data_IF_825517020889
#
_entry.id   IF_825517020889
#
_cell.length_a   1.000
_cell.length_b   1.000
_cell.length_c   1.000
_cell.angle_alpha   90.00
_cell.angle_beta   90.00
_cell.angle_gamma   90.00
#
_symmetry.space_group_name_H-M   'P 1'
#
loop_
_entity.id
_entity.type
_entity.pdbx_description
1 polymer ?
#
# COMPACT_ATOMS: atom_id res chain seq x y z
N UNK A 1 35.57 5.21 6.96
CA UNK A 1 34.06 5.59 6.58
C UNK A 1 33.02 4.69 7.01
N UNK A 2 33.36 4.49 8.58
CA UNK A 2 31.84 4.06 8.92
C UNK A 2 31.18 4.32 9.86
N UNK A 3 31.07 5.76 9.58
CA UNK A 3 30.20 6.49 10.48
C UNK A 3 28.08 6.52 9.66
N UNK A 4 27.94 5.93 8.21
CA UNK A 4 26.81 5.83 8.07
C UNK A 4 26.25 4.54 8.18
N UNK A 5 26.55 3.33 7.92
CA UNK A 5 26.15 2.20 8.30
C UNK A 5 25.50 1.80 10.35
N UNK A 6 26.09 2.40 10.86
CA UNK A 6 25.78 2.19 12.64
C UNK A 6 24.61 3.30 12.58
N UNK A 7 24.77 4.57 12.34
CA UNK A 7 23.88 5.36 11.86
C UNK A 7 22.60 4.73 11.59
N UNK A 8 22.26 4.68 10.57
CA UNK A 8 20.89 3.85 9.93
C UNK A 8 20.64 2.58 11.06
N UNK A 9 21.54 1.66 11.07
CA UNK A 9 21.36 0.22 12.09
C UNK A 9 20.67 1.08 13.28
N UNK A 10 21.09 2.22 13.90
CA UNK A 10 20.33 2.61 15.56
C UNK A 10 19.48 3.61 15.36
N UNK A 11 19.42 4.07 13.95
CA UNK A 11 18.15 4.73 13.75
C UNK A 11 16.80 3.53 13.18
N UNK A 12 17.11 2.60 12.75
CA UNK A 12 16.36 1.04 12.37
C UNK A 12 16.10 0.40 14.01
N UNK A 13 16.75 0.20 14.47
CA UNK A 13 16.40 -0.28 15.96
C UNK A 13 15.69 0.99 17.04
N UNK A 14 15.86 2.21 17.23
CA UNK A 14 14.90 3.15 17.72
C UNK A 14 13.38 2.84 17.12
N UNK A 15 13.34 2.82 15.45
CA UNK A 15 12.07 2.48 15.20
C UNK A 15 11.19 1.56 15.29
N UNK A 16 12.73 0.16 15.36
CA UNK A 16 12.06 -1.48 15.88
C UNK A 16 11.06 -1.12 17.46
N UNK A 17 11.47 -0.34 18.09
CA UNK A 17 11.29 -0.60 19.49
C UNK A 17 9.80 0.08 19.72
N UNK A 18 9.24 1.35 18.93
CA UNK A 18 8.37 1.61 18.86
C UNK A 18 7.35 0.81 18.09
N UNK A 19 7.35 0.37 17.06
CA UNK A 19 6.25 -0.42 16.65
C UNK A 19 6.04 -2.25 17.38
N UNK A 20 4.80 -1.91 17.30
CA UNK A 20 4.26 -3.17 18.05
C UNK A 20 5.04 -4.88 17.40
N UNK A 21 5.13 -5.59 18.00
CA UNK A 21 5.33 -6.71 17.58
C UNK A 21 4.46 -7.89 17.26
N UNK A 22 5.39 -9.06 16.46
CA UNK A 22 3.95 -10.23 16.63
C UNK A 22 2.59 -9.67 15.39
N UNK A 23 1.33 -10.64 16.18
CA UNK A 23 0.24 -10.48 15.24
C UNK A 23 -0.35 -8.55 15.21
N UNK A 24 -0.21 -8.42 16.63
CA UNK A 24 -0.22 -6.84 16.90
C UNK A 24 0.19 -5.96 15.40
N UNK A 25 1.21 -6.10 14.96
CA UNK A 25 1.92 -5.83 14.04
C UNK A 25 1.33 -5.96 12.52
N UNK A 26 1.09 -7.20 12.51
CA UNK A 26 0.22 -7.33 11.38
C UNK A 26 -1.07 -6.81 10.96
N UNK A 27 -1.59 -6.41 12.16
CA UNK A 27 -2.87 -6.10 11.98
C UNK A 27 -3.05 -4.41 12.11
N UNK A 28 -1.63 -4.06 12.43
CA UNK A 28 -2.01 -2.37 12.13
C UNK A 28 -1.48 -2.38 10.93
N UNK A 29 -1.24 -3.06 9.91
CA UNK A 29 -0.59 -3.28 8.39
C UNK A 29 -2.13 -3.39 8.02
N UNK A 30 -2.76 -4.54 8.54
CA UNK A 30 -4.23 -4.32 7.91
C UNK A 30 -4.84 -3.64 7.71
N UNK A 31 -5.45 -2.85 9.01
CA UNK A 31 -6.01 -1.46 9.38
C UNK A 31 -5.75 -0.32 8.46
N UNK A 32 -4.75 -0.56 8.56
CA UNK A 32 -3.58 0.99 7.71
C UNK A 32 -4.37 0.47 6.63
N UNK A 33 -4.10 -0.39 5.33
CA UNK A 33 -4.58 -1.12 4.59
C UNK A 33 -5.89 -1.01 4.18
N UNK A 34 -6.96 -1.71 5.54
CA UNK A 34 -8.74 -0.99 5.06
C UNK A 34 -8.83 0.31 5.30
N UNK A 35 -8.08 1.32 6.17
CA UNK A 35 -8.59 2.42 5.80
C UNK A 35 -8.06 3.64 4.90
N UNK A 36 -6.97 2.79 3.96
CA UNK A 36 -6.54 3.31 3.21
C UNK A 36 -7.34 3.16 2.03
N UNK A 37 -8.36 2.11 1.68
CA UNK A 37 -9.10 1.25 1.31
C UNK A 37 -10.60 2.08 1.07
N UNK A 38 -11.10 2.25 2.56
CA UNK A 38 -12.35 2.70 2.32
C UNK A 38 -12.52 4.59 2.11
N UNK A 39 -13.61 4.11 1.57
CA UNK A 39 -14.36 5.35 0.78
C UNK A 39 -13.84 6.75 1.79
N UNK A 40 -13.20 7.35 0.93
CA UNK A 40 -13.08 8.88 2.03
C UNK A 40 -12.12 8.92 2.76
N UNK A 41 -11.96 8.02 3.65
CA UNK A 41 -11.06 8.15 4.97
C UNK A 41 -9.66 7.83 4.04
N UNK A 42 -9.61 6.97 2.34
CA UNK A 42 -8.58 6.69 2.35
C UNK A 42 -7.86 7.59 1.85
N UNK A 43 -8.21 9.11 1.13
CA UNK A 43 -7.43 10.39 1.25
C UNK A 43 -6.23 10.74 2.12
N UNK A 44 -7.01 10.43 3.33
CA UNK A 44 -6.49 10.74 4.51
C UNK A 44 -4.92 9.66 5.00
N UNK A 45 -5.20 8.86 4.87
CA UNK A 45 -4.22 7.63 4.86
C UNK A 45 -3.12 7.16 4.01
N UNK A 46 -1.65 7.83 4.46
CA UNK A 46 -0.35 7.31 3.29
C UNK A 46 -0.55 5.83 3.57
N UNK A 47 -1.45 4.95 3.52
CA UNK A 47 -1.41 3.27 3.46
C UNK A 47 -0.38 2.76 2.77
N UNK A 48 0.01 2.77 1.53
CA UNK A 48 0.44 2.06 0.30
C UNK A 48 2.20 2.85 0.73
N UNK A 49 2.30 4.02 1.01
CA UNK A 49 3.79 4.37 1.81
C UNK A 49 3.92 3.71 2.80
N UNK A 50 3.12 3.18 3.58
CA UNK A 50 3.23 2.53 4.74
C UNK A 50 3.39 1.35 4.13
N UNK A 51 2.60 0.73 3.76
CA UNK A 51 2.94 -0.83 3.25
C UNK A 51 4.14 -0.98 2.88
N UNK A 52 4.96 0.03 1.81
CA UNK A 52 5.96 -0.18 1.01
C UNK A 52 7.15 -0.05 2.05
N UNK A 53 7.21 0.83 3.20
CA UNK A 53 8.19 1.05 4.23
C UNK A 53 7.94 -0.63 5.19
N UNK A 54 6.96 -1.16 5.89
CA UNK A 54 6.69 -2.29 5.93
C UNK A 54 7.48 -3.12 4.89
N UNK A 55 6.90 -3.63 4.06
CA UNK A 55 7.96 -4.43 3.25
C UNK A 55 9.60 -3.84 3.02
N UNK A 56 10.29 -2.86 3.20
CA UNK A 56 11.77 -2.38 3.37
C UNK A 56 11.59 -2.99 4.93
N UNK A 57 11.11 -2.86 6.03
CA UNK A 57 11.60 -3.50 7.52
C UNK A 57 11.28 -4.75 7.40
N UNK A 58 10.74 -5.78 6.92
CA UNK A 58 10.77 -6.98 6.95
C UNK A 58 11.66 -7.55 6.35
N UNK A 59 12.82 -6.90 5.49
CA UNK A 59 13.89 -7.39 4.92
C UNK A 59 14.98 -7.03 6.18
N UNK A 60 14.59 -6.50 7.22
CA UNK A 60 15.33 -6.02 8.72
C UNK A 60 14.98 -6.80 9.67
N UNK A 61 14.22 -7.52 9.25
CA UNK A 61 13.82 -8.77 10.18
C UNK A 61 12.78 -8.28 11.24
N UNK A 62 12.25 -7.40 10.69
CA UNK A 62 10.84 -6.83 11.17
C UNK A 62 9.48 -7.49 10.69
N UNK A 63 9.27 -8.91 11.10
CA UNK A 63 8.27 -9.86 10.80
C UNK A 63 8.28 -10.04 9.10
N UNK A 64 7.37 -11.12 8.61
CA UNK A 64 7.55 -11.70 7.93
C UNK A 64 6.60 -10.85 6.49
N UNK A 65 7.53 -10.99 5.37
CA UNK A 65 7.00 -9.94 3.96
C UNK A 65 5.90 -10.81 3.73
N UNK A 66 5.20 -12.46 3.68
CA UNK A 66 4.67 -12.86 3.19
C UNK A 66 3.24 -12.57 3.82
N UNK A 67 3.41 -12.51 5.37
CA UNK A 67 2.41 -12.22 6.60
C UNK A 67 1.88 -10.55 5.97
N UNK A 68 2.76 -9.83 5.75
CA UNK A 68 2.72 -8.45 5.46
C UNK A 68 1.66 -8.45 4.36
N UNK A 69 2.24 -9.20 3.42
CA UNK A 69 1.32 -9.20 1.49
C UNK A 69 -0.30 -9.82 2.15
N UNK A 70 -0.28 -10.30 2.90
CA UNK A 70 -1.34 -11.58 3.31
C UNK A 70 -2.10 -10.05 4.00
N UNK A 71 -1.79 -9.72 5.19
CA UNK A 71 -2.38 -8.60 6.29
C UNK A 71 -2.85 -7.68 5.20
N UNK A 72 -1.83 -7.12 4.12
CA UNK A 72 -2.19 -5.78 3.37
C UNK A 72 -3.77 -6.23 2.67
N UNK A 73 -3.57 -7.14 1.79
CA UNK A 73 -4.36 -8.00 1.41
C UNK A 73 -5.45 -7.47 1.41
N UNK A 74 -6.03 -8.12 2.50
CA UNK A 74 -7.27 -9.07 3.42
C UNK A 74 -7.38 -7.36 3.91
N UNK A 75 -6.76 -6.60 4.45
CA UNK A 75 -7.37 -4.86 4.58
C UNK A 75 -7.98 -4.40 3.64
N UNK A 76 -6.90 -4.27 2.63
CA UNK A 76 -7.38 -3.52 1.49
C UNK A 76 -8.94 -4.24 0.90
N UNK A 77 -9.08 -5.39 0.72
CA UNK A 77 -10.23 -6.54 0.43
C UNK A 77 -11.52 -5.87 1.52
N UNK A 78 -11.64 -5.72 2.77
CA UNK A 78 -12.27 -5.77 3.81
C UNK A 78 -12.71 -3.74 3.51
N UNK A 79 -11.49 -2.95 3.23
CA UNK A 79 -12.10 -1.87 3.07
C UNK A 79 -12.84 -1.61 1.68
N UNK A 80 -12.11 -1.71 0.84
CA UNK A 80 -13.68 -1.93 -0.85
C UNK A 80 -14.75 -2.30 -0.90
N UNK A 81 -15.21 -3.47 0.33
CA UNK A 81 -15.93 -4.36 0.14
C UNK A 81 -16.78 -3.38 1.07
N UNK A 82 -16.44 -2.82 2.42
CA UNK A 82 -17.51 -2.01 3.22
C UNK A 82 -17.89 -0.74 2.22
N UNK A 83 -16.60 -0.22 1.51
CA UNK A 83 -17.06 1.17 0.56
C UNK A 83 -18.19 0.74 -0.58
N UNK A 84 -17.90 -0.33 -1.13
CA UNK A 84 -19.65 -1.30 -1.91
C UNK A 84 -20.35 -1.31 -1.40
N UNK A 85 -20.84 -1.61 0.26
CA UNK A 85 -22.13 -2.05 0.38
C UNK A 85 -22.55 -0.41 0.94
N UNK A 86 -21.53 0.25 1.45
CA UNK A 86 -21.86 1.95 1.94
C UNK A 86 -22.72 2.52 0.59
N UNK A 87 -21.79 1.88 -0.38
CA UNK A 87 -22.50 2.82 -1.79
C UNK A 87 -23.20 2.62 -2.19
N UNK A 88 -24.08 0.83 -2.15
CA UNK A 88 -25.25 0.30 -2.12
C UNK A 88 -26.68 0.92 -1.55
N UNK A 89 -26.14 0.83 -0.38
CA UNK A 89 -27.42 0.96 0.58
C UNK A 89 -27.26 2.34 1.31
N UNK A 90 -26.21 3.46 1.14
CA UNK A 90 -26.41 4.67 1.18
C UNK A 90 -25.76 5.57 0.48
N UNK A 91 -25.64 5.65 -0.49
CA UNK A 91 -24.87 5.88 -1.49
C UNK A 91 -25.75 7.64 -2.02
N UNK A 92 -26.87 7.75 -1.51
CA UNK A 92 -27.46 8.87 -1.80
C UNK A 92 -27.54 9.74 -0.39
N UNK A 93 -27.44 9.12 0.74
CA UNK A 93 -27.18 10.08 2.06
C UNK A 93 -25.86 9.99 2.57
N UNK A 94 -25.11 9.24 2.28
CA UNK A 94 -23.70 9.83 2.21
C UNK A 94 -22.98 10.92 1.33
N UNK A 95 -23.60 11.24 -0.30
CA UNK A 95 -23.10 12.03 -0.55
C UNK A 95 -23.75 13.60 -0.59
N UNK A 96 -24.69 13.39 0.21
CA UNK A 96 -25.66 14.76 0.97
C UNK A 96 -24.51 15.06 2.16
N UNK A 97 -23.42 14.01 3.29
CA UNK A 97 -23.18 13.83 3.93
C UNK A 97 -21.89 15.31 3.81
N UNK A 98 -21.45 16.20 4.67
CA UNK A 98 -21.29 17.43 4.70
C UNK A 98 -19.43 17.08 4.00
N UNK A 99 -19.05 15.96 4.82
CA UNK A 99 -17.93 15.70 4.18
C UNK A 99 -17.50 15.51 2.93
N UNK A 100 -18.46 13.63 2.18
CA UNK A 100 -18.38 13.88 0.85
C UNK A 100 -18.64 14.44 -0.01
N UNK A 101 -19.63 15.79 0.71
CA UNK A 101 -20.04 17.08 -0.43
C UNK A 101 -18.77 17.62 -0.66
N UNK A 102 -18.05 17.52 -0.13
CA UNK A 102 -16.69 18.75 -0.35
C UNK A 102 -15.88 17.56 -1.46
N UNK A 103 -15.97 16.45 -1.87
CA UNK A 103 -15.21 15.47 -2.50
C UNK A 103 -15.79 15.13 -3.75
N UNK A 104 -17.21 15.85 -4.46
CA UNK A 104 -18.27 15.33 -5.21
C UNK A 104 -17.30 15.56 -6.77
N UNK A 105 -16.40 15.97 -6.79
CA UNK A 105 -15.39 15.93 -7.90
C UNK A 105 -14.94 14.72 -7.95
N UNK A 106 -14.11 13.91 -6.65
CA UNK A 106 -13.59 12.64 -6.93
C UNK A 106 -14.65 11.79 -7.13
N UNK A 107 -15.85 11.81 -6.51
CA UNK A 107 -17.04 10.92 -7.07
C UNK A 107 -18.03 10.69 -7.70
N UNK A 108 -17.37 12.06 -8.49
CA UNK A 108 -17.98 12.62 -10.26
C UNK A 108 -16.89 11.66 -11.41
N UNK A 109 -15.35 11.65 -11.01
CA UNK A 109 -14.55 11.42 -11.84
C UNK A 109 -14.80 9.40 -11.74
N UNK A 110 -15.09 9.10 -10.42
CA UNK A 110 -15.29 7.53 -10.84
C UNK A 110 -16.16 7.45 -10.83
N UNK A 111 -17.38 7.58 -11.16
CA UNK A 111 -18.97 7.51 -11.79
C UNK A 111 -18.30 7.35 -13.35
N UNK A 112 -17.54 8.62 -14.07
CA UNK A 112 -17.43 8.81 -15.58
C UNK A 112 -16.45 7.59 -15.26
N UNK A 113 -15.40 7.37 -14.77
CA UNK A 113 -14.71 5.94 -15.25
C UNK A 113 -15.26 4.80 -15.11
N UNK A 114 -16.20 4.26 -13.88
CA UNK A 114 -16.75 3.68 -13.71
C UNK A 114 -17.92 2.93 -15.05
N UNK A 115 -18.43 4.27 -15.44
CA UNK A 115 -19.75 4.10 -16.62
C UNK A 115 -18.59 3.88 -18.34
N UNK A 116 -17.56 4.19 -18.78
CA UNK A 116 -16.28 3.83 -19.59
C UNK A 116 -16.01 2.26 -19.25
N UNK A 117 -15.86 2.02 -18.02
CA UNK A 117 -15.03 0.70 -18.19
C UNK A 117 -15.67 -0.65 -17.33
N UNK A 118 -17.04 -0.01 -16.53
CA UNK A 118 -18.05 -0.79 -16.37
C UNK A 118 -17.11 -1.95 -15.09
N UNK A 119 -17.55 -2.79 -14.58
CA UNK A 119 -16.51 -3.94 -13.61
C UNK A 119 -15.20 -4.01 -13.57
N UNK A 120 -14.51 -3.80 -14.58
CA UNK A 120 -13.14 -3.63 -14.61
C UNK A 120 -12.60 -2.66 -13.89
N UNK A 121 -13.46 -1.26 -13.89
CA UNK A 121 -13.10 -0.28 -13.23
C UNK A 121 -12.37 -0.40 -11.62
N UNK A 122 -12.69 -1.55 -10.70
CA UNK A 122 -12.67 -1.96 -9.80
C UNK A 122 -11.72 -2.38 -9.56
N UNK A 123 -10.62 -3.25 -10.79
CA UNK A 123 -9.53 -3.71 -10.80
C UNK A 123 -8.61 -2.39 -11.34
N UNK A 124 -8.86 -1.90 -11.93
CA UNK A 124 -7.75 -0.90 -12.50
C UNK A 124 -7.79 0.51 -11.37
N UNK A 125 -9.13 0.58 -11.08
CA UNK A 125 -8.93 2.02 -10.58
C UNK A 125 -8.38 1.93 -8.99
N UNK A 126 -8.01 0.86 -8.52
CA UNK A 126 -7.02 0.89 -6.93
C UNK A 126 -6.31 1.26 -7.49
N UNK A 127 -5.40 1.29 -8.57
CA UNK A 127 -4.05 1.94 -9.12
C UNK A 127 -4.06 3.24 -9.83
N UNK A 128 -5.32 3.91 -9.94
CA UNK A 128 -5.52 5.04 -10.15
C UNK A 128 -5.77 6.46 -8.85
N UNK A 129 -4.50 6.59 -8.34
CA UNK A 129 -4.65 7.59 -7.12
C UNK A 129 -5.76 7.97 -6.41
N UNK A 130 -6.02 9.33 -6.36
CA UNK A 130 -7.43 9.94 -5.40
C UNK A 130 -8.38 9.12 -5.77
N UNK A 131 -8.62 8.18 -7.04
CA UNK A 131 -10.43 7.92 -7.34
C UNK A 131 -10.54 6.58 -6.71
N UNK A 132 -9.34 5.82 -6.25
CA UNK A 132 -9.31 4.31 -6.10
C UNK A 132 -10.52 3.82 -5.03
N UNK A 133 -10.36 5.00 -4.03
CA UNK A 133 -11.42 4.71 -2.65
C UNK A 133 -12.68 5.00 -3.09
N UNK A 134 -13.25 5.43 -4.34
CA UNK A 134 -14.39 5.99 -4.57
C UNK A 134 -14.86 4.93 -5.63
N UNK A 135 -14.09 4.07 -6.32
CA UNK A 135 -14.59 3.19 -6.97
C UNK A 135 -15.44 2.16 -6.75
N UNK A 136 -15.42 1.61 -5.16
CA UNK A 136 -16.16 0.61 -4.76
C UNK A 136 -17.42 1.36 -4.50
N UNK A 137 -17.53 2.35 -3.77
CA UNK A 137 -18.65 2.68 -3.41
C UNK A 137 -19.71 3.17 -4.73
N UNK A 138 -19.10 4.25 -5.93
CA UNK A 138 -19.63 4.03 -7.30
C UNK A 138 -20.31 2.85 -7.58
N UNK A 139 -19.17 1.60 -7.53
CA UNK A 139 -19.77 0.17 -7.85
C UNK A 139 -20.92 -0.25 -7.42
N UNK A 140 -21.00 0.17 -6.23
CA UNK A 140 -22.34 0.03 -5.13
C UNK A 140 -23.58 0.52 -5.26
N UNK A 141 -23.28 2.00 -5.41
CA UNK A 141 -24.62 2.77 -6.07
C UNK A 141 -24.85 2.63 -6.98
N UNK A 142 -23.90 1.93 -8.65
CA UNK A 142 -24.42 1.86 -9.73
C UNK A 142 -24.91 0.19 -9.50
N UNK A 143 -25.74 -0.50 -8.44
CA UNK A 143 -26.18 -1.67 -8.33
C UNK A 143 -25.14 -2.75 -9.05
N UNK A 144 -23.78 -2.73 -9.10
CA UNK A 144 -22.72 -3.65 -9.65
C UNK A 144 -23.39 -4.43 -8.95
N UNK A 145 -23.04 -5.97 -9.36
CA UNK A 145 -23.71 -7.67 -8.87
C UNK A 145 -22.12 -7.71 -8.18
N UNK A 146 -22.99 -8.04 -6.52
CA UNK A 146 -21.83 -8.67 -5.96
C UNK A 146 -20.65 -9.56 -6.29
N UNK A 147 -20.95 -10.67 -6.43
CA UNK A 147 -20.02 -11.53 -6.93
C UNK A 147 -19.41 -11.29 -8.00
N UNK A 148 -19.97 -10.27 -9.28
CA UNK A 148 -18.54 -10.22 -9.99
C UNK A 148 -17.67 -8.68 -9.16
N UNK A 149 -18.38 -8.38 -8.20
CA UNK A 149 -17.17 -7.07 -7.33
C UNK A 149 -16.01 -7.70 -6.78
N UNK A 150 -16.96 -8.63 -5.89
CA UNK A 150 -15.63 -10.01 -5.28
C UNK A 150 -14.76 -10.14 -6.22
N UNK A 151 -15.09 -10.83 -7.54
CA UNK A 151 -13.80 -11.32 -8.57
C UNK A 151 -12.94 -10.37 -8.60
N UNK A 152 -13.26 -9.37 -8.45
CA UNK A 152 -12.59 -7.83 -8.83
C UNK A 152 -11.90 -7.53 -8.05
N UNK A 153 -12.29 -7.29 -6.68
CA UNK A 153 -12.01 -6.57 -5.44
C UNK A 153 -10.49 -7.61 -4.74
N UNK A 154 -11.40 -8.97 -4.98
CA UNK A 154 -10.28 -10.22 -4.32
C UNK A 154 -8.76 -10.21 -5.05
N UNK A 155 -8.79 -9.95 -6.61
CA UNK A 155 -7.88 -9.97 -7.69
C UNK A 155 -7.12 -8.69 -7.14
N UNK A 156 -7.88 -7.30 -7.40
CA UNK A 156 -7.13 -6.42 -6.95
C UNK A 156 -6.07 -5.70 -5.69
N UNK A 157 -6.48 -6.37 -4.55
CA UNK A 157 -6.25 -6.61 -3.41
C UNK A 157 -5.44 -7.06 -3.33
N UNK A 158 -5.11 -8.58 -3.58
CA UNK A 158 -3.93 -9.22 -3.75
C UNK A 158 -2.99 -8.83 -4.62
N UNK A 159 -3.31 -8.26 -5.35
CA UNK A 159 -2.28 -7.87 -6.54
C UNK A 159 -1.70 -6.62 -6.21
N UNK A 160 -2.24 -5.60 -5.19
CA UNK A 160 -1.72 -4.28 -4.52
C UNK A 160 -0.87 -4.35 -3.39
N UNK A 161 -1.59 -5.70 -2.40
CA UNK A 161 -1.12 -6.43 -1.08
C UNK A 161 0.22 -6.63 -1.63
N UNK A 162 0.60 -7.43 -2.78
CA UNK A 162 1.95 -8.49 -3.08
C UNK A 162 2.51 -6.56 -3.71
N UNK A 163 2.13 -5.96 -4.52
CA UNK A 163 2.68 -4.96 -5.23
C UNK A 163 3.71 -4.09 -4.06
N UNK A 164 2.96 -3.19 -3.02
CA UNK A 164 3.45 -2.29 -2.23
C UNK A 164 4.02 -2.98 -1.06
N UNK A 165 3.92 -3.95 -0.26
CA UNK A 165 5.10 -4.26 0.58
C UNK A 165 6.47 -4.76 -0.17
N UNK A 166 6.10 -5.61 -1.42
CA UNK A 166 7.31 -6.32 -2.73
C UNK A 166 7.79 -4.83 -2.75
N UNK A 167 7.41 -4.07 -3.44
CA UNK A 167 8.55 -2.93 -3.88
C UNK A 167 9.76 -2.55 -2.50
N UNK A 168 8.61 -2.17 -1.19
CA UNK A 168 9.69 -2.12 -0.35
C UNK A 168 11.19 -3.08 0.21
N UNK A 169 10.07 -4.62 -0.05
CA UNK A 169 11.02 -5.26 0.21
C UNK A 169 12.90 -5.46 -1.16
N UNK A 170 11.89 -5.08 -2.17
CA UNK A 170 13.36 -5.28 -3.32
C UNK A 170 14.06 -4.29 -3.26
N UNK A 171 12.76 -2.52 -3.21
CA UNK A 171 13.82 -1.71 -2.61
C UNK A 171 14.97 -1.56 -1.59
N UNK A 172 15.16 -2.40 -0.19
CA UNK A 172 15.90 -2.83 0.33
C UNK A 172 16.89 -3.55 -0.18
N UNK A 173 16.61 -4.95 -0.94
CA UNK A 173 17.39 -5.68 -1.43
C UNK A 173 18.58 -5.16 -2.88
N UNK A 174 17.75 -4.43 -2.98
CA UNK A 174 18.20 -3.78 -4.70
C UNK A 174 19.87 -2.44 -3.35
N UNK A 175 19.10 -1.69 -2.62
CA UNK A 175 20.01 -1.42 -2.12
C UNK A 175 21.04 -1.93 -1.14
N UNK A 176 20.82 -2.84 -0.95
CA UNK A 176 21.92 -3.87 0.07
C UNK A 176 23.10 -4.23 -1.28
N UNK A 177 22.68 -4.29 -2.37
CA UNK A 177 23.77 -4.78 -3.80
C UNK A 177 24.30 -3.73 -4.07
N UNK A 178 23.63 -2.72 -3.84
CA UNK A 178 24.44 -1.60 -4.28
C UNK A 178 25.11 -1.17 -3.26
N UNK A 179 25.29 -1.16 -1.95
CA UNK A 179 26.10 -0.94 -0.84
C UNK A 179 27.53 -2.10 -0.67
N UNK A 180 26.73 -3.15 -1.65
CA UNK A 180 28.01 -4.37 -1.58
C UNK A 180 29.39 -3.97 -2.83
N UNK A 181 28.69 -3.68 -3.74
CA UNK A 181 29.14 -3.43 -5.19
C UNK A 181 29.77 -2.42 -4.56
N UNK A 182 29.29 -0.93 -4.24
CA UNK A 182 30.20 -0.04 -3.65
C UNK A 182 31.34 0.12 -2.92
N UNK A 183 31.35 -1.08 -2.07
CA UNK A 183 32.37 -1.63 -0.74
C UNK A 183 33.16 -2.15 -1.86
N UNK A 184 32.96 -3.19 -2.54
CA UNK A 184 34.09 -4.09 -3.59
C UNK A 184 34.80 -2.96 -4.26
N UNK A 185 34.25 -2.49 -5.17
CA UNK A 185 34.83 -1.06 -5.97
C UNK A 185 35.86 -0.61 -5.20
N UNK A 186 35.67 0.00 -3.91
CA UNK A 186 36.54 0.95 -3.24
C UNK A 186 37.66 0.30 -2.53
N UNK A 187 37.59 -1.01 -2.21
CA UNK A 187 38.57 -1.88 -2.39
C UNK A 187 39.45 -2.13 -3.38
N UNK A 188 39.22 -2.25 -4.22
CA UNK A 188 39.71 -2.62 -5.88
C UNK A 188 40.20 -1.31 -6.50
N UNK A 189 40.10 -0.09 -5.92
CA UNK A 189 40.16 0.82 -6.30
C UNK A 189 41.71 1.45 -5.10
N UNK A 190 41.27 1.05 -3.85
CA UNK A 190 42.36 1.29 -3.02
C UNK A 190 43.91 0.24 -3.57
N UNK A 191 43.52 -1.18 -3.69
CA UNK A 191 44.17 -1.97 -3.73
C UNK A 191 45.18 -1.56 -5.38
N UNK A 192 44.50 -1.50 -6.35
CA UNK A 192 45.22 -0.75 -7.29
C UNK A 192 45.75 0.81 -7.28
N UNK A 193 45.43 1.18 -6.46
CA UNK A 193 46.53 2.59 -6.06
C UNK A 193 48.08 2.32 -4.67
N UNK A 194 47.55 1.10 -4.39
CA UNK A 194 48.36 0.74 -3.42
C UNK A 194 49.81 -0.16 -4.28
N UNK A 195 49.61 -0.44 -5.31
CA UNK A 195 50.11 -1.33 -6.39
C UNK A 195 51.19 -0.23 -7.20
N UNK A 196 50.35 0.98 -7.63
CA UNK A 196 50.63 1.92 -8.39
C UNK A 196 51.75 2.86 -7.98
N UNK A 197 51.85 2.78 -6.58
CA UNK A 197 52.28 3.79 -5.80
C UNK A 197 54.01 3.43 -5.37
#
# INVERSE_FOLDING_TARGET
MTGGTGRLEETLRQLFAYLPEGVTYYLLIGLIAFGESLVGIGLLLPGSTLCVFAGFLALHGKGSIVTLIAAAAVGAFWGDFLSFVLGARFGPDLLAHRWLKKRLDLVRKAEIFFAEHGGKSVFFGRFFGPIRGFIPFVAGGAGMRPAAFLGYAILSAALWGLAYPGLGWFAGVSWQNVQRWTGRFSLLILAALVVTV
#
